data_IF_258764119764
#
_entry.id   IF_258764119764
#
_cell.length_a   1.000
_cell.length_b   1.000
_cell.length_c   1.000
_cell.angle_alpha   90.00
_cell.angle_beta   90.00
_cell.angle_gamma   90.00
#
_symmetry.space_group_name_H-M   'P 1'
#
loop_
_entity.id
_entity.type
_entity.pdbx_description
1 polymer ?
#
# COMPACT_ATOMS: atom_id res chain seq x y z
N UNK A 1 11.16 -36.01 41.10
CA UNK A 1 11.88 -35.21 40.72
C UNK A 1 11.90 -35.74 39.23
N UNK A 2 11.44 -36.84 38.50
CA UNK A 2 11.40 -37.03 36.95
C UNK A 2 10.31 -35.79 36.17
N UNK A 3 9.05 -35.30 37.02
CA UNK A 3 8.50 -34.82 36.42
C UNK A 3 8.77 -33.29 36.36
N UNK A 4 9.06 -33.25 36.90
CA UNK A 4 9.81 -31.08 37.10
C UNK A 4 10.76 -31.03 35.48
N UNK A 5 12.08 -32.35 35.78
CA UNK A 5 13.00 -31.78 34.72
C UNK A 5 12.53 -32.20 33.23
N UNK A 6 11.08 -33.14 33.05
CA UNK A 6 10.22 -33.44 31.99
C UNK A 6 9.43 -31.70 31.65
N UNK A 7 9.10 -31.43 32.35
CA UNK A 7 8.16 -30.07 32.37
C UNK A 7 9.08 -28.91 31.86
N UNK A 8 10.45 -28.87 32.40
CA UNK A 8 11.67 -27.35 31.83
C UNK A 8 11.74 -28.38 30.31
N UNK A 9 11.75 -29.15 30.22
CA UNK A 9 12.64 -29.69 28.69
C UNK A 9 11.26 -29.44 27.55
N UNK A 10 9.85 -29.93 28.18
CA UNK A 10 8.84 -28.99 26.90
C UNK A 10 8.54 -27.99 27.15
N UNK A 11 8.76 -27.17 28.01
CA UNK A 11 8.85 -25.81 27.81
C UNK A 11 10.11 -24.70 27.45
N UNK A 12 11.08 -25.81 27.14
CA UNK A 12 11.95 -24.95 26.14
C UNK A 12 11.37 -25.74 24.33
N UNK A 13 11.11 -26.51 24.67
CA UNK A 13 10.39 -27.32 22.60
C UNK A 13 9.83 -26.06 22.64
N UNK A 14 8.18 -25.40 22.91
CA UNK A 14 7.59 -24.90 23.19
C UNK A 14 8.37 -23.47 22.78
N UNK A 15 8.80 -23.02 23.25
CA UNK A 15 9.33 -21.44 23.27
C UNK A 15 10.09 -21.28 21.85
N UNK A 16 10.93 -22.41 21.48
CA UNK A 16 11.34 -22.63 20.14
C UNK A 16 10.61 -22.59 18.88
N UNK A 17 9.86 -23.36 19.15
CA UNK A 17 8.65 -23.52 18.33
C UNK A 17 7.71 -22.14 17.77
N UNK A 18 7.26 -21.76 18.80
CA UNK A 18 6.82 -20.07 18.78
C UNK A 18 7.74 -19.21 18.45
N UNK A 19 8.93 -19.09 18.73
CA UNK A 19 9.87 -17.95 17.63
C UNK A 19 9.87 -18.16 16.32
N UNK A 20 9.70 -19.83 15.59
CA UNK A 20 9.78 -19.90 14.51
C UNK A 20 8.72 -19.71 13.77
N UNK A 21 7.25 -19.60 14.43
CA UNK A 21 6.12 -19.43 13.74
C UNK A 21 5.82 -17.85 13.52
N UNK A 22 6.64 -17.24 14.44
CA UNK A 22 6.47 -15.52 14.49
C UNK A 22 7.24 -15.17 13.17
N UNK A 23 8.20 -15.56 12.94
CA UNK A 23 9.26 -15.55 11.73
C UNK A 23 8.63 -15.58 10.22
N UNK A 24 7.83 -16.73 9.73
CA UNK A 24 6.99 -17.14 9.09
C UNK A 24 5.57 -15.54 8.65
N UNK A 25 5.26 -15.12 9.93
CA UNK A 25 4.29 -13.97 9.76
C UNK A 25 4.68 -13.15 9.30
N UNK A 26 5.93 -13.03 9.08
CA UNK A 26 6.63 -11.52 9.00
C UNK A 26 6.54 -11.18 7.45
N UNK A 27 6.61 -12.06 6.46
CA UNK A 27 6.62 -12.10 5.37
C UNK A 27 5.06 -12.42 4.71
N UNK A 28 4.08 -12.58 5.38
CA UNK A 28 3.06 -12.89 4.70
C UNK A 28 1.86 -11.81 4.64
N UNK A 29 2.24 -10.52 5.30
CA UNK A 29 1.88 -9.67 4.89
C UNK A 29 2.38 -8.07 4.42
N UNK A 30 2.77 -8.51 3.01
CA UNK A 30 3.33 -7.68 2.17
C UNK A 30 3.03 -8.36 0.52
N UNK A 31 2.14 -9.16 0.55
CA UNK A 31 1.53 -9.63 -0.50
C UNK A 31 -0.33 -9.40 -0.69
N UNK A 32 -0.55 -8.85 0.05
CA UNK A 32 -2.07 -8.14 0.16
C UNK A 32 -1.88 -7.22 -1.16
N UNK A 33 -1.93 -7.48 -2.61
CA UNK A 33 -2.52 -6.94 -3.63
C UNK A 33 -2.45 -5.07 -3.46
N UNK A 34 -1.59 -4.32 -2.97
CA UNK A 34 -1.30 -2.61 -3.44
C UNK A 34 -1.71 -2.59 -4.79
N UNK A 35 -2.63 -3.23 -5.68
CA UNK A 35 -3.32 -3.23 -6.60
C UNK A 35 -4.26 -2.44 -6.59
N UNK A 36 -4.75 -1.38 -6.86
CA UNK A 36 -5.09 0.12 -7.40
C UNK A 36 -6.93 -0.75 -8.34
N UNK A 37 -7.34 -0.71 -7.43
CA UNK A 37 -9.07 -1.06 -7.32
C UNK A 37 -9.55 0.32 -7.01
N UNK A 38 -9.96 0.75 -8.49
CA UNK A 38 -11.04 1.60 -8.52
C UNK A 38 -12.06 1.61 -6.84
N UNK A 39 -11.84 2.81 -6.01
CA UNK A 39 -13.13 2.55 -5.50
C UNK A 39 -14.19 3.01 -5.98
N UNK A 40 -15.33 1.73 -6.58
CA UNK A 40 -16.74 1.85 -7.05
C UNK A 40 -17.56 2.75 -6.85
N UNK A 41 -17.51 2.71 -5.37
CA UNK A 41 -18.20 3.64 -4.34
C UNK A 41 -17.88 5.17 -4.21
N UNK A 42 -16.81 5.56 -4.95
CA UNK A 42 -16.24 7.12 -5.45
C UNK A 42 -16.40 7.21 -7.24
N UNK A 43 -16.96 8.14 -7.24
CA UNK A 43 -16.75 8.49 -8.96
C UNK A 43 -15.29 8.96 -8.89
N UNK A 44 -15.67 8.33 -10.40
CA UNK A 44 -13.94 8.38 -10.88
C UNK A 44 -13.68 9.54 -12.08
N UNK A 45 -12.63 10.23 -12.50
CA UNK A 45 -12.68 11.08 -13.22
C UNK A 45 -10.88 10.52 -14.33
N UNK A 46 -11.11 10.73 -15.55
CA UNK A 46 -9.76 10.65 -16.56
C UNK A 46 -9.69 12.43 -16.63
N UNK A 47 -8.37 12.59 -16.73
CA UNK A 47 -7.99 13.78 -16.43
C UNK A 47 -6.59 13.69 -17.76
N UNK A 48 -6.43 14.51 -18.98
CA UNK A 48 -5.29 14.67 -19.42
C UNK A 48 -4.61 15.32 -19.52
N UNK A 49 -3.77 15.04 -19.75
CA UNK A 49 -2.12 16.47 -19.43
C UNK A 49 -1.73 17.13 -17.68
N UNK A 50 -1.85 15.90 -17.38
CA UNK A 50 -1.84 16.19 -15.91
C UNK A 50 -0.19 16.15 -15.02
N UNK A 51 0.66 16.71 -16.15
CA UNK A 51 1.95 16.48 -15.63
C UNK A 51 2.15 18.11 -15.40
N UNK A 52 1.19 18.99 -15.35
CA UNK A 52 1.25 20.70 -15.04
C UNK A 52 0.46 21.43 -15.31
N UNK A 53 0.13 22.23 -14.68
CA UNK A 53 -0.82 23.60 -15.25
C UNK A 53 -2.20 23.07 -14.16
N UNK A 54 -2.43 23.29 -15.36
CA UNK A 54 -4.27 23.21 -15.10
C UNK A 54 -4.59 22.04 -14.83
N UNK A 55 -3.85 21.01 -15.42
CA UNK A 55 -4.35 19.31 -15.96
C UNK A 55 -3.98 18.98 -14.10
N UNK A 56 -2.91 19.70 -13.54
CA UNK A 56 -1.94 18.90 -12.38
C UNK A 56 -2.96 19.43 -11.14
N UNK A 57 -3.38 20.78 -11.45
CA UNK A 57 -4.43 21.53 -10.33
C UNK A 57 -5.67 20.45 -10.09
N UNK A 58 -6.46 20.00 -11.48
CA UNK A 58 -7.52 19.52 -11.08
C UNK A 58 -6.79 17.99 -10.57
N UNK A 59 -6.04 17.32 -11.48
CA UNK A 59 -5.94 15.70 -10.46
C UNK A 59 -5.64 16.30 -8.99
N UNK A 60 -5.12 17.29 -8.19
CA UNK A 60 -5.47 17.86 -6.89
C UNK A 60 -6.56 17.97 -6.39
N UNK A 61 -7.06 19.09 -7.13
CA UNK A 61 -8.58 19.21 -6.40
C UNK A 61 -9.64 17.59 -6.42
N UNK A 62 -9.62 17.27 -7.39
CA UNK A 62 -10.73 15.76 -7.33
C UNK A 62 -9.96 14.64 -6.55
N UNK A 63 -8.86 14.84 -6.23
CA UNK A 63 -7.90 13.51 -5.40
C UNK A 63 -8.19 14.22 -4.16
N UNK A 64 -8.10 15.39 -3.14
CA UNK A 64 -8.72 16.25 -2.57
C UNK A 64 -10.17 16.01 -1.99
N UNK A 65 -10.79 15.97 -3.19
CA UNK A 65 -12.61 15.63 -2.87
C UNK A 65 -12.69 14.19 -3.09
N UNK A 66 -11.63 13.15 -2.58
CA UNK A 66 -11.75 11.79 -2.84
C UNK A 66 -12.64 10.61 -3.87
N UNK A 67 -12.28 11.43 -4.68
CA UNK A 67 -12.52 10.25 -5.98
C UNK A 67 -11.45 9.89 -6.82
N UNK A 68 -11.60 8.65 -7.32
CA UNK A 68 -10.69 8.34 -8.34
C UNK A 68 -9.88 9.11 -9.34
N UNK A 69 -8.89 9.29 -9.28
CA UNK A 69 -8.20 9.90 -10.10
C UNK A 69 -7.19 9.18 -11.20
N UNK A 70 -7.55 9.48 -12.60
CA UNK A 70 -7.14 8.58 -13.51
C UNK A 70 -5.96 9.86 -14.50
N UNK A 71 -5.00 10.28 -14.00
CA UNK A 71 -4.26 11.37 -14.52
C UNK A 71 -3.48 10.96 -15.64
N UNK A 72 -3.30 11.39 -16.68
CA UNK A 72 -2.48 11.13 -17.66
C UNK A 72 -1.69 11.76 -18.28
N UNK A 73 -0.64 11.11 -18.39
CA UNK A 73 0.77 12.28 -19.48
C UNK A 73 1.24 12.11 -20.27
N UNK A 74 2.22 12.76 -21.11
CA UNK A 74 2.77 11.83 -22.47
C UNK A 74 4.56 11.25 -21.65
N UNK A 75 5.08 11.50 -20.61
CA UNK A 75 6.25 10.95 -20.11
C UNK A 75 5.97 11.06 -18.83
N UNK A 76 5.33 9.99 -18.07
CA UNK A 76 4.93 9.97 -16.66
C UNK A 76 6.46 9.88 -15.88
N UNK A 77 7.46 8.96 -16.38
CA UNK A 77 8.97 9.32 -15.63
C UNK A 77 9.46 10.94 -15.41
N UNK A 78 9.08 11.77 -16.56
CA UNK A 78 9.47 12.87 -16.13
C UNK A 78 8.35 13.72 -15.16
N UNK A 79 7.41 13.26 -14.75
CA UNK A 79 6.48 13.41 -14.38
C UNK A 79 6.66 13.86 -12.71
N UNK A 80 7.55 15.14 -12.47
CA UNK A 80 7.83 14.59 -10.91
C UNK A 80 7.09 15.31 -10.12
N UNK A 81 6.04 16.52 -10.59
CA UNK A 81 5.12 17.04 -9.76
C UNK A 81 3.37 16.11 -9.52
N UNK A 82 3.38 15.64 -10.65
CA UNK A 82 2.33 14.56 -10.38
C UNK A 82 2.62 13.68 -9.25
N UNK A 83 4.02 12.76 -9.67
CA UNK A 83 4.58 11.76 -8.94
C UNK A 83 4.66 12.28 -6.92
N UNK A 84 5.16 13.37 -6.87
CA UNK A 84 4.77 13.95 -5.51
C UNK A 84 3.25 13.96 -5.22
N UNK A 85 2.43 14.04 -6.22
CA UNK A 85 1.27 14.49 -5.43
C UNK A 85 0.44 12.69 -5.46
N UNK A 86 0.77 12.47 -6.56
CA UNK A 86 0.52 10.91 -5.87
C UNK A 86 1.00 9.90 -4.71
N UNK A 87 1.78 10.73 -4.05
CA UNK A 87 2.98 10.16 -2.91
C UNK A 87 1.83 11.13 -1.44
N UNK A 88 1.36 12.26 -1.89
CA UNK A 88 0.34 12.56 -1.27
C UNK A 88 -1.27 12.13 -0.98
N UNK A 89 -1.87 11.63 -1.89
CA UNK A 89 -2.82 11.30 -2.67
C UNK A 89 -2.85 10.08 -3.59
N UNK A 90 -3.03 8.30 -2.86
CA UNK A 90 -2.89 7.40 -3.46
C UNK A 90 -4.19 6.77 -4.23
N UNK A 91 -5.24 7.99 -4.32
CA UNK A 91 -5.94 7.71 -5.00
C UNK A 91 -6.15 8.11 -6.32
N UNK A 92 -4.85 8.69 -6.77
CA UNK A 92 -4.47 8.77 -7.87
C UNK A 92 -3.66 7.87 -8.75
N UNK A 93 -4.18 7.42 -10.20
CA UNK A 93 -3.09 6.74 -10.46
C UNK A 93 -2.60 7.43 -11.89
N UNK A 94 -1.57 6.45 -13.09
CA UNK A 94 -0.87 7.84 -14.01
C UNK A 94 -0.51 6.70 -15.08
#
# INVERSE_FOLDING_TARGET
MKNIVSLTNILGILIIAFSFQGLALAQIQTNTSKQLLLDTSQPTVLITGSNRGIGLALARNYAISGWNVIATCRSPERADDLKKLIYDYPNISI
#
